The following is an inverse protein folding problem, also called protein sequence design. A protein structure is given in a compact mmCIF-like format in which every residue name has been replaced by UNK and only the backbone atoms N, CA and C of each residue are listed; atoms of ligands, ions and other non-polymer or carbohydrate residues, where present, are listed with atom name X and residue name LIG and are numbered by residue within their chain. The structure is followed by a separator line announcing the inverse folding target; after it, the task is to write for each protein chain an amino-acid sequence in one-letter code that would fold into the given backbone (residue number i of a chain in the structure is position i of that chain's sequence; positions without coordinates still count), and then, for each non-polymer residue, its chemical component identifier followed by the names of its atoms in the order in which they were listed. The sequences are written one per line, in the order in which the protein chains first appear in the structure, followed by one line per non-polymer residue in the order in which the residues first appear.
data_IF_072752064865
#
_entry.id   IF_072752064865
#
_cell.length_a   1.000
_cell.length_b   1.000
_cell.length_c   1.000
_cell.angle_alpha   90.00
_cell.angle_beta   90.00
_cell.angle_gamma   90.00
#
_symmetry.space_group_name_H-M   'P 1'
#
loop_
_entity.id
_entity.type
_entity.pdbx_description
1 polymer ?
#
# COMPACT_ATOMS: atom_id res chain seq x y z
N UNK A 1 11.62 11.94 9.27
CA UNK A 1 10.67 11.72 8.91
C UNK A 1 10.57 10.23 7.69
N UNK A 2 9.06 9.84 8.23
CA UNK A 2 8.87 8.66 7.92
C UNK A 2 7.57 9.17 6.83
N UNK A 3 7.93 8.25 5.46
CA UNK A 3 6.44 8.15 4.44
C UNK A 3 6.45 6.73 4.20
N UNK A 4 4.95 5.95 4.67
CA UNK A 4 4.44 4.77 4.17
C UNK A 4 2.99 5.08 2.76
N UNK A 5 3.58 4.40 1.82
CA UNK A 5 3.04 4.72 0.95
C UNK A 5 2.06 2.51 1.05
N UNK A 6 0.82 2.95 0.74
CA UNK A 6 0.05 1.98 0.41
C UNK A 6 -0.57 1.74 -0.92
N UNK A 7 -0.62 0.73 -1.57
CA UNK A 7 -2.12 0.59 -2.68
C UNK A 7 -2.91 0.04 -2.06
N UNK A 8 -3.71 0.13 -2.83
CA UNK A 8 -5.45 -0.01 -2.15
C UNK A 8 -5.85 -1.50 -2.70
N UNK A 9 -5.80 -1.97 -4.04
CA UNK A 9 -6.19 -3.21 -4.95
C UNK A 9 -5.83 -4.15 -4.72
N UNK A 10 -5.79 -5.24 -4.02
CA UNK A 10 -4.93 -6.41 -3.79
C UNK A 10 -4.08 -6.09 -2.93
N UNK A 11 -3.87 -5.30 -1.95
CA UNK A 11 -2.97 -4.82 -0.64
C UNK A 11 -3.15 -4.45 0.39
N UNK A 12 -4.26 -3.34 0.41
CA UNK A 12 -5.11 -3.08 1.66
C UNK A 12 -6.34 -3.42 1.36
N UNK A 13 -6.79 -3.76 0.57
CA UNK A 13 -8.57 -4.33 0.02
C UNK A 13 -8.39 -5.64 -0.76
N UNK A 14 -8.96 -6.36 -0.82
CA UNK A 14 -9.03 -7.76 -1.22
C UNK A 14 -10.00 -7.71 -2.77
N UNK A 15 -9.42 -6.73 -3.61
CA UNK A 15 -10.49 -6.65 -4.95
C UNK A 15 -10.58 -7.60 -6.04
N UNK A 16 -9.46 -8.61 -5.73
CA UNK A 16 -9.63 -9.39 -6.36
C UNK A 16 -11.01 -10.59 -6.69
N UNK A 17 -10.47 -10.67 -4.89
CA UNK A 17 -11.00 -11.57 -4.30
C UNK A 17 -12.78 -11.21 -4.50
N UNK A 18 -13.15 -10.26 -4.11
CA UNK A 18 -14.31 -9.32 -3.87
C UNK A 18 -15.02 -9.44 -5.74
N UNK A 19 -14.38 -9.09 -6.66
CA UNK A 19 -14.48 -9.41 -7.70
C UNK A 19 -14.95 -10.82 -8.28
N UNK A 20 -14.23 -12.16 -7.50
CA UNK A 20 -14.40 -13.54 -8.15
C UNK A 20 -15.75 -14.32 -7.60
N UNK A 21 -16.31 -13.50 -6.01
CA UNK A 21 -17.18 -13.82 -5.28
C UNK A 21 -18.69 -13.30 -6.52
N UNK A 22 -18.72 -12.56 -7.25
CA UNK A 22 -19.47 -11.28 -7.75
C UNK A 22 -20.79 -10.80 -7.11
N UNK A 23 -20.62 -10.52 -5.37
CA UNK A 23 -21.47 -10.02 -4.90
C UNK A 23 -20.82 -8.77 -4.54
N UNK A 24 -21.55 -7.14 -4.54
CA UNK A 24 -21.07 -6.50 -4.27
C UNK A 24 -21.15 -5.70 -2.67
N UNK A 25 -22.01 -6.69 -1.67
CA UNK A 25 -22.23 -6.07 -0.21
C UNK A 25 -21.65 -7.35 0.25
N UNK A 26 -19.93 -7.93 0.39
CA UNK A 26 -19.91 -8.38 1.61
C UNK A 26 -18.73 -8.05 2.41
N UNK A 27 -19.15 -8.17 3.81
CA UNK A 27 -18.49 -7.87 5.17
C UNK A 27 -17.49 -8.14 5.07
N UNK A 28 -16.20 -7.72 5.51
CA UNK A 28 -14.86 -8.32 6.12
C UNK A 28 -14.51 -8.07 7.29
N UNK A 29 -14.81 -8.29 8.17
CA UNK A 29 -14.64 -8.01 9.19
C UNK A 29 -13.29 -8.34 10.17
N UNK A 30 -12.38 -9.58 9.87
CA UNK A 30 -11.17 -9.55 9.62
C UNK A 30 -10.23 -8.83 8.99
N UNK A 31 -10.67 -8.68 7.37
CA UNK A 31 -9.81 -7.58 6.74
C UNK A 31 -9.93 -6.05 7.54
N UNK A 32 -10.77 -5.72 8.01
CA UNK A 32 -11.34 -4.44 8.26
C UNK A 32 -10.15 -4.19 9.85
N UNK A 33 -10.27 -5.07 10.34
CA UNK A 33 -9.12 -5.32 11.75
C UNK A 33 -8.13 -5.22 11.37
N UNK A 34 -7.57 -5.59 10.15
CA UNK A 34 -6.25 -5.76 9.39
C UNK A 34 -5.78 -4.24 8.95
N UNK A 35 -6.73 -3.92 8.15
CA UNK A 35 -6.68 -3.19 7.18
C UNK A 35 -6.23 -1.81 8.90
N UNK A 36 -7.16 -1.56 9.35
CA UNK A 36 -6.77 -0.37 10.43
C UNK A 36 -5.34 -0.60 11.40
N UNK A 37 -5.57 -2.15 11.64
CA UNK A 37 -3.98 -2.29 12.07
C UNK A 37 -3.18 -1.71 11.10
N UNK A 38 -2.41 -1.74 9.85
CA UNK A 38 -1.58 -1.38 9.38
C UNK A 38 -1.25 -0.19 9.07
N UNK A 39 -2.70 0.27 8.59
CA UNK A 39 -2.72 2.02 8.79
C UNK A 39 -2.66 2.18 9.56
N UNK A 40 -2.52 2.21 11.59
CA UNK A 40 -2.52 2.55 12.49
C UNK A 40 -0.93 2.45 12.94
N UNK A 41 -0.20 1.34 12.93
CA UNK A 41 1.32 1.35 12.95
C UNK A 41 1.44 2.13 11.93
N UNK A 42 1.41 2.57 10.89
CA UNK A 42 1.97 4.04 10.00
C UNK A 42 1.93 4.83 10.41
N UNK A 43 0.70 5.44 11.01
CA UNK A 43 0.20 6.60 11.09
C UNK A 43 0.94 6.89 12.49
N UNK A 44 1.29 5.96 13.23
CA UNK A 44 2.46 6.75 14.54
C UNK A 44 3.58 6.90 14.09
N UNK A 45 4.05 6.33 13.22
CA UNK A 45 5.23 6.37 12.35
C UNK A 45 5.72 7.88 11.76
N UNK A 46 4.50 7.91 10.90
CA UNK A 46 4.65 9.36 10.34
C UNK A 46 3.70 9.56 8.93
N UNK A 47 3.84 9.75 7.95
CA UNK A 47 2.55 10.26 6.65
C UNK A 47 2.57 9.03 5.87
N UNK A 48 0.96 8.87 5.68
CA UNK A 48 0.62 7.96 5.44
C UNK A 48 -0.29 8.21 4.48
N UNK A 49 0.28 7.81 3.23
CA UNK A 49 -0.38 8.05 1.56
C UNK A 49 -1.10 6.48 1.59
N UNK A 50 -2.22 6.48 1.19
CA UNK A 50 -2.85 5.50 -0.18
C UNK A 50 -2.97 5.68 -1.66
N UNK A 51 -1.89 5.26 -2.24
CA UNK A 51 -1.94 5.75 -3.73
C UNK A 51 -2.80 4.49 -4.71
N UNK A 52 -3.76 5.05 -5.22
CA UNK A 52 -4.54 3.77 -5.77
C UNK A 52 -4.44 3.89 -7.69
N UNK A 53 -4.42 2.54 -8.57
CA UNK A 53 -5.13 3.47 -10.06
C UNK A 53 -6.67 3.21 -10.08
N UNK A 54 -6.82 2.98 -9.00
CA UNK A 54 -8.74 2.99 -9.27
C UNK A 54 -8.97 4.62 -8.68
N UNK A 55 -10.76 4.62 -9.55
CA UNK A 55 -11.41 5.87 -8.71
C UNK A 55 -10.96 6.19 -6.93
N UNK A 56 -10.93 7.25 -6.75
CA UNK A 56 -11.21 7.24 -5.34
C UNK A 56 -12.66 7.17 -4.44
N UNK A 57 -13.67 6.97 -5.15
CA UNK A 57 -15.19 6.78 -5.54
C UNK A 57 -15.01 5.15 -4.43
N UNK A 58 -14.47 4.52 -5.58
CA UNK A 58 -14.13 2.99 -5.19
C UNK A 58 -13.79 2.49 -4.12
N UNK A 59 -12.01 3.04 -3.66
CA UNK A 59 -12.41 3.17 -2.31
C UNK A 59 -13.17 3.41 -1.34
N UNK A 60 -13.49 4.70 -1.00
CA UNK A 60 -14.85 4.67 -0.49
C UNK A 60 -15.96 4.22 0.16
N UNK A 61 -16.28 3.49 -1.63
CA UNK A 61 -17.78 2.47 -1.62
C UNK A 61 -16.99 1.15 -0.83
N UNK A 62 -15.47 0.99 -0.76
CA UNK A 62 -15.31 -0.53 -0.56
C UNK A 62 -15.41 -0.47 1.26
N UNK A 63 -15.00 0.87 1.18
CA UNK A 63 -15.09 1.44 3.20
C UNK A 63 -16.43 1.27 3.82
N UNK A 64 -17.01 1.97 2.83
CA UNK A 64 -18.51 1.60 3.07
C UNK A 64 -19.56 0.37 3.29
N UNK A 65 -19.32 0.03 2.47
CA UNK A 65 -20.22 -1.68 1.96
C UNK A 65 -19.04 -2.53 2.56
N UNK A 66 -17.88 -2.60 2.32
CA UNK A 66 -16.41 -4.17 2.52
C UNK A 66 -16.32 -4.36 4.08
N UNK A 67 -16.11 -3.21 4.36
CA UNK A 67 -15.35 -2.97 5.51
C UNK A 67 -16.47 -2.13 6.60
N UNK A 68 -15.75 -2.86 8.15
CA UNK A 68 -16.62 -2.30 9.48
C UNK A 68 -15.91 -1.48 10.01
N UNK A 69 -16.44 -0.58 10.67
CA UNK A 69 -15.74 0.09 11.46
C UNK A 69 -14.41 1.23 10.74
N UNK A 70 -14.50 1.04 9.92
CA UNK A 70 -13.19 1.77 9.03
C UNK A 70 -13.96 3.08 8.44
N UNK A 71 -14.54 3.78 8.80
CA UNK A 71 -14.93 5.26 8.01
C UNK A 71 -14.36 6.62 8.24
N UNK A 72 -13.91 6.74 9.55
CA UNK A 72 -12.97 7.41 9.73
C UNK A 72 -11.56 7.60 9.55
N UNK A 73 -10.99 6.07 8.93
CA UNK A 73 -9.46 5.85 8.16
C UNK A 73 -9.26 6.66 7.47
N UNK A 74 -9.58 7.21 6.43
CA UNK A 74 -10.09 8.38 5.27
C UNK A 74 -9.48 9.74 5.61
N UNK A 75 -10.18 9.66 6.85
CA UNK A 75 -9.52 11.56 7.30
C UNK A 75 -8.29 11.62 8.24
N UNK A 76 -7.53 10.44 8.24
CA UNK A 76 -6.06 10.42 8.51
C UNK A 76 -5.33 10.02 8.45
N UNK A 77 -5.20 9.43 6.68
CA UNK A 77 -4.36 9.62 5.89
C UNK A 77 -4.68 10.38 4.00
N UNK A 78 -3.71 10.19 3.65
CA UNK A 78 -3.99 11.14 2.47
C UNK A 78 -3.89 9.88 1.18
N UNK A 79 -5.26 10.16 0.95
CA UNK A 79 -5.50 9.81 -0.52
C UNK A 79 -5.17 10.05 -2.04
N UNK A 80 -4.36 9.46 -2.52
CA UNK A 80 -4.29 9.61 -4.23
C UNK A 80 -4.98 8.55 -5.15
N UNK A 81 -5.83 9.33 -5.63
CA UNK A 81 -6.38 8.55 -6.76
C UNK A 81 -5.93 9.03 -7.67
N UNK A 82 -4.99 8.12 -8.61
CA UNK A 82 -4.40 8.91 -10.06
C UNK A 82 -4.70 8.88 -11.06
N UNK A 83 -6.90 8.39 -10.99
CA UNK A 83 -7.47 9.02 -12.15
C UNK A 83 -7.76 10.11 -11.82
N UNK A 84 -8.38 10.54 -10.43
CA UNK A 84 -9.09 11.67 -9.72
C UNK A 84 -8.30 13.04 -10.15
N UNK A 85 -6.79 13.06 -9.99
CA UNK A 85 -6.07 13.61 -10.05
C UNK A 85 -5.74 14.14 -10.89
N UNK A 86 -6.50 14.63 -12.04
CA UNK A 86 -6.59 15.10 -13.40
C UNK A 86 -5.06 14.60 -14.27
N UNK A 87 -4.81 13.17 -14.23
CA UNK A 87 -4.14 12.50 -14.45
C UNK A 87 -4.40 11.23 -15.89
N UNK A 88 -5.94 11.44 -15.78
CA UNK A 88 -6.68 10.69 -16.63
C UNK A 88 -6.41 10.60 -18.22
N UNK A 89 -5.74 12.14 -18.84
CA UNK A 89 -5.60 12.25 -19.87
C UNK A 89 -3.91 11.11 -20.35
N UNK A 90 -3.13 10.49 -19.14
CA UNK A 90 -1.89 9.41 -19.64
C UNK A 90 -2.86 8.37 -19.38
N UNK A 91 -2.38 7.82 -20.80
CA UNK A 91 -3.08 6.71 -20.66
C UNK A 91 -2.12 5.44 -20.36
N UNK A 92 -1.24 5.68 -19.65
CA UNK A 92 0.12 4.52 -19.27
C UNK A 92 -0.20 4.00 -17.23
N UNK A 93 -1.18 3.24 -17.11
CA UNK A 93 -1.01 3.05 -15.51
C UNK A 93 -0.02 3.11 -14.85
N UNK A 94 1.19 2.49 -15.48
CA UNK A 94 2.77 3.11 -14.95
C UNK A 94 2.89 4.48 -14.69
N UNK A 95 2.35 5.39 -15.69
CA UNK A 95 2.89 6.35 -15.40
C UNK A 95 2.00 7.63 -14.31
N UNK A 96 1.45 6.89 -14.54
CA UNK A 96 0.02 7.95 -13.88
C UNK A 96 0.57 7.47 -12.06
N UNK A 97 1.22 6.25 -11.59
CA UNK A 97 1.83 5.72 -10.79
C UNK A 97 2.96 6.73 -10.29
N UNK A 98 3.72 6.81 -11.46
CA UNK A 98 4.95 7.72 -11.28
C UNK A 98 4.71 9.31 -10.67
N UNK A 99 3.62 9.67 -11.73
CA UNK A 99 3.33 11.02 -11.05
C UNK A 99 2.86 11.43 -10.06
N UNK A 100 1.65 10.94 -9.46
CA UNK A 100 1.36 9.98 -7.93
C UNK A 100 2.44 10.30 -6.70
N UNK A 101 3.28 9.57 -7.55
CA UNK A 101 4.81 9.78 -6.25
C UNK A 101 5.68 10.67 -6.71
N UNK A 102 5.32 11.30 -7.54
CA UNK A 102 6.36 12.81 -7.73
C UNK A 102 5.85 13.85 -6.84
N UNK A 103 4.51 13.65 -6.92
CA UNK A 103 3.71 14.74 -6.29
C UNK A 103 4.00 14.39 -4.69
N UNK A 104 4.22 13.51 -3.89
CA UNK A 104 4.26 13.16 -2.53
C UNK A 104 5.95 13.53 -2.55
N UNK A 105 6.86 13.59 -3.18
CA UNK A 105 8.28 13.97 -3.28
C UNK A 105 8.06 15.57 -3.43
N UNK A 106 7.37 16.10 -3.95
CA UNK A 106 7.43 17.52 -4.34
C UNK A 106 6.82 18.17 -2.89
N UNK A 107 5.87 17.35 -2.17
CA UNK A 107 5.32 17.89 -0.94
C UNK A 107 6.73 18.15 0.02
N UNK A 108 8.09 17.21 0.06
CA UNK A 108 9.41 17.23 0.70
C UNK A 108 10.26 17.78 0.28
N UNK A 109 10.19 18.84 -0.58
CA UNK A 109 11.45 18.81 -1.22
C UNK A 109 11.49 20.20 -0.40
N UNK A 110 11.01 21.18 -0.13
CA UNK A 110 11.58 22.25 0.30
C UNK A 110 12.75 22.85 2.07
N UNK A 111 12.03 21.57 2.76
CA UNK A 111 12.83 21.48 3.75
C UNK A 111 13.17 20.25 4.96
N UNK A 112 12.40 19.24 3.83
CA UNK A 112 12.14 18.04 5.07
C UNK A 112 12.48 16.98 4.14
N UNK A 113 13.43 16.45 4.70
CA UNK A 113 14.38 14.93 4.52
C UNK A 113 13.32 14.18 5.00
N UNK A 114 12.70 13.29 3.81
CA UNK A 114 12.46 11.56 3.67
C UNK A 114 13.50 10.69 4.56
N UNK A 115 13.52 10.17 5.20
CA UNK A 115 14.33 9.01 5.88
C UNK A 115 14.22 7.93 5.25
N UNK A 116 12.76 7.90 5.68
CA UNK A 116 12.29 6.01 5.29
C UNK A 116 11.30 6.27 4.51
N UNK A 117 10.71 6.01 2.86
CA UNK A 117 10.17 5.57 2.34
C UNK A 117 9.57 4.34 2.39
N UNK A 118 8.56 4.02 2.69
CA UNK A 118 8.29 2.29 2.87
C UNK A 118 6.93 2.27 2.05
N UNK A 119 7.08 1.19 0.41
CA UNK A 119 5.92 1.18 -0.04
C UNK A 119 5.32 -0.01 -0.27
N UNK A 120 4.25 -0.23 0.01
CA UNK A 120 3.42 -1.87 0.12
C UNK A 120 2.92 -1.58 -1.38
N UNK A 121 2.11 -2.91 -2.09
CA UNK A 121 1.99 -2.70 -3.28
C UNK A 121 1.77 -4.13 -3.99
N UNK A 122 0.81 -4.65 -4.60
CA UNK A 122 0.84 -6.01 -5.26
C UNK A 122 1.68 -5.84 -6.86
N UNK A 123 2.03 -4.71 -7.20
CA UNK A 123 1.92 -4.76 -8.81
C UNK A 123 3.38 -4.04 -8.70
N UNK A 124 4.07 -4.66 -10.10
CA UNK A 124 5.52 -4.11 -10.29
C UNK A 124 5.30 -2.12 -10.99
N UNK A 125 4.57 -1.46 -10.93
CA UNK A 125 4.09 -0.04 -10.74
C UNK A 125 4.61 0.75 -9.70
N UNK A 126 4.15 0.32 -8.75
CA UNK A 126 4.56 0.51 -6.83
C UNK A 126 5.92 0.38 -6.97
N UNK A 127 6.37 -0.86 -7.08
CA UNK A 127 8.02 -0.65 -7.20
C UNK A 127 8.98 0.12 -8.06
N UNK A 128 8.33 0.34 -8.92
CA UNK A 128 8.93 1.30 -9.78
C UNK A 128 8.64 2.70 -9.53
N UNK A 129 7.64 3.29 -9.13
CA UNK A 129 7.55 4.17 -8.53
C UNK A 129 8.27 4.77 -7.61
N UNK A 130 8.51 3.61 -6.66
CA UNK A 130 9.46 4.41 -5.60
C UNK A 130 10.42 4.07 -5.64
N UNK A 131 11.17 3.27 -6.82
CA UNK A 131 12.35 3.35 -7.13
C UNK A 131 12.76 4.57 -8.24
N UNK A 132 11.83 5.37 -8.79
CA UNK A 132 11.97 6.62 -9.30
C UNK A 132 12.48 7.91 -8.45
N UNK A 133 11.43 7.87 -7.31
CA UNK A 133 11.46 8.45 -6.26
C UNK A 133 13.33 8.57 -5.45
N UNK A 134 13.90 7.25 -5.35
CA UNK A 134 14.90 7.35 -4.64
C UNK A 134 15.77 8.00 -5.62
N UNK A 135 15.81 7.26 -7.05
CA UNK A 135 16.56 7.86 -7.65
C UNK A 135 17.03 9.80 -7.53
N UNK A 136 15.21 11.14 -7.47
CA UNK A 136 15.43 11.81 -7.27
C UNK A 136 15.62 12.53 -6.16
N UNK A 137 15.13 11.83 -5.31
CA UNK A 137 15.49 12.51 -3.44
C UNK A 137 17.16 12.13 -2.88
N UNK A 138 18.07 11.78 -3.42
CA UNK A 138 19.31 11.34 -3.03
C UNK A 138 19.28 10.64 -2.24
N UNK A 139 20.56 10.15 -1.39
CA UNK A 139 21.10 9.51 -0.77
C UNK A 139 21.00 9.51 0.77
N UNK A 140 20.24 9.70 1.19
CA UNK A 140 19.62 10.64 2.22
C UNK A 140 18.24 10.03 2.78
N UNK A 141 17.81 8.95 2.10
CA UNK A 141 16.33 8.32 2.13
C UNK A 141 16.38 7.06 1.61
N UNK A 142 15.82 6.05 2.44
CA UNK A 142 16.18 4.87 2.12
C UNK A 142 14.75 4.26 1.55
N UNK A 143 14.52 3.76 0.20
CA UNK A 143 13.62 3.22 0.21
C UNK A 143 12.92 1.76 0.29
N UNK A 144 12.15 1.05 1.07
CA UNK A 144 11.73 -0.21 1.31
C UNK A 144 10.41 -0.25 0.61
N UNK A 145 10.56 -1.83 -0.65
CA UNK A 145 9.80 -1.75 -1.40
C UNK A 145 9.08 -3.16 -0.72
N UNK A 146 7.99 -3.39 -0.31
CA UNK A 146 7.69 -4.66 -0.17
C UNK A 146 6.57 -4.89 -0.93
N UNK A 147 6.61 -6.14 -1.85
CA UNK A 147 5.55 -6.54 -2.96
C UNK A 147 4.41 -7.41 -2.48
N UNK A 148 3.08 -7.51 -2.41
CA UNK A 148 2.28 -8.37 -2.31
C UNK A 148 2.18 -9.43 -3.10
N UNK A 149 1.62 -10.36 -2.98
CA UNK A 149 1.02 -11.60 -3.84
C UNK A 149 -0.03 -10.58 -4.68
N UNK A 150 0.17 -10.78 -6.30
CA UNK A 150 -1.14 -10.13 -7.27
C UNK A 150 -2.20 -11.65 -7.02
N UNK A 151 -3.57 -10.81 -7.15
CA UNK A 151 -4.78 -11.50 -7.11
C UNK A 151 -4.54 -12.53 -5.45
N UNK A 152 -4.37 -12.09 -4.55
CA UNK A 152 -4.73 -12.87 -3.55
C UNK A 152 -5.90 -13.57 -2.57
N UNK A 153 -5.64 -14.51 -2.46
CA UNK A 153 -6.93 -15.04 -1.81
C UNK A 153 -7.16 -14.11 -0.59
N UNK A 154 -8.46 -14.27 0.11
CA UNK A 154 -8.72 -13.35 1.29
C UNK A 154 -7.74 -13.50 2.54
N UNK A 155 -7.68 -15.30 2.53
CA UNK A 155 -6.37 -15.67 3.53
C UNK A 155 -5.11 -15.37 3.28
N UNK A 156 -4.90 -15.30 2.51
CA UNK A 156 -3.31 -14.85 1.43
C UNK A 156 -3.26 -13.66 2.17
N UNK A 157 -3.72 -12.25 1.69
CA UNK A 157 -3.95 -11.16 1.58
C UNK A 157 -4.36 -10.58 3.35
N UNK A 158 -4.57 -11.37 3.90
CA UNK A 158 -4.95 -11.33 5.65
C UNK A 158 -3.13 -11.30 5.99
N UNK A 159 -2.51 -12.90 6.01
CA UNK A 159 -1.64 -13.15 6.27
C UNK A 159 -0.38 -12.55 6.03
N UNK A 160 -0.46 -11.77 4.46
CA UNK A 160 0.82 -10.48 4.30
C UNK A 160 0.91 -9.63 5.27
N UNK A 161 -0.57 -9.04 5.43
CA UNK A 161 -0.73 -8.30 6.18
C UNK A 161 -0.46 -8.29 7.96
N UNK A 162 -0.65 -9.47 8.38
CA UNK A 162 -0.18 -9.89 9.56
C UNK A 162 1.35 -9.99 9.30
N UNK A 163 2.13 -10.17 8.77
CA UNK A 163 3.57 -10.17 8.57
C UNK A 163 4.02 -8.68 8.51
N UNK A 164 3.46 -8.05 7.89
CA UNK A 164 3.47 -6.83 7.47
C UNK A 164 3.54 -5.73 9.01
N UNK A 165 2.37 -6.10 9.99
CA UNK A 165 2.17 -5.88 11.28
C UNK A 165 3.55 -5.94 11.58
N UNK A 166 3.73 -7.21 11.83
CA UNK A 166 4.88 -8.16 12.98
C UNK A 166 6.17 -7.27 12.60
N UNK A 167 6.65 -7.09 11.39
CA UNK A 167 8.03 -6.39 10.68
C UNK A 167 7.80 -5.06 10.89
N UNK A 168 7.13 -4.51 10.64
CA UNK A 168 6.17 -2.94 10.32
C UNK A 168 7.60 -2.07 11.54
N UNK A 169 7.83 -2.42 12.18
CA UNK A 169 8.79 -1.75 13.97
C UNK A 169 10.49 -1.80 13.53
N UNK A 170 10.45 -3.34 12.50
CA UNK A 170 11.68 -3.44 11.88
C UNK A 170 12.38 -2.36 10.54
N UNK A 171 11.37 -2.39 10.28
CA UNK A 171 11.33 -1.26 8.58
C UNK A 171 11.71 -0.10 9.03
N UNK A 172 11.19 0.35 10.35
CA UNK A 172 11.67 1.76 10.95
C UNK A 172 13.58 2.14 11.12
N UNK A 173 13.70 1.25 11.78
CA UNK A 173 14.97 1.28 12.38
C UNK A 173 16.24 0.80 10.92
N UNK A 174 15.76 -0.21 10.01
CA UNK A 174 16.59 -0.59 8.81
C UNK A 174 16.83 0.87 8.35
N UNK A 175 18.74 1.11 8.29
CA UNK A 175 18.90 2.15 7.06
C UNK A 175 19.37 1.34 6.30
N UNK A 176 18.73 0.59 5.06
CA UNK A 176 18.98 0.29 4.39
C UNK A 176 18.19 0.22 2.98
N UNK A 177 18.40 0.22 1.61
CA UNK A 177 17.37 -0.12 0.57
C UNK A 177 16.24 -1.53 1.30
N UNK A 178 15.60 -1.85 0.93
CA UNK A 178 14.90 -2.83 0.69
C UNK A 178 13.91 -3.25 -0.33
N UNK A 179 13.86 -4.93 -0.83
CA UNK A 179 13.40 -4.66 -1.94
C UNK A 179 12.73 -6.49 -1.85
N UNK A 180 11.74 -6.71 -1.52
CA UNK A 180 10.92 -7.95 -0.90
C UNK A 180 9.56 -8.09 -1.56
N UNK A 181 9.40 -9.32 -1.42
CA UNK A 181 8.44 -10.15 -2.22
C UNK A 181 7.59 -10.87 -1.10
N UNK A 182 5.99 -10.87 -0.63
CA UNK A 182 5.60 -11.98 -0.05
C UNK A 182 5.11 -12.95 -1.08
N UNK A 183 4.97 -14.14 -0.56
CA UNK A 183 4.40 -15.47 -1.37
C UNK A 183 3.81 -15.87 -0.86
N UNK A 184 2.40 -16.31 -1.73
CA UNK A 184 1.49 -17.26 -0.61
C UNK A 184 1.91 -18.58 -0.36
N UNK A 185 1.37 -18.63 1.08
CA UNK A 185 2.24 -19.87 1.64
C UNK A 185 1.76 -21.60 0.69
N UNK A 186 0.97 -21.54 -0.54
CA UNK A 186 0.68 -22.75 -1.37
C UNK A 186 2.04 -23.29 -2.05
N UNK A 187 3.21 -22.09 -1.86
CA UNK A 187 3.97 -22.10 -2.69
C UNK A 187 5.51 -23.01 -1.65
N UNK A 188 5.14 -22.71 -0.34
CA UNK A 188 6.28 -23.34 0.63
C UNK A 188 6.18 -24.61 0.70
N UNK A 189 7.34 -25.67 0.42
CA UNK A 189 7.46 -26.81 0.23
C UNK A 189 6.82 -27.15 1.89
N UNK A 190 6.10 -28.42 1.43
CA UNK A 190 5.28 -28.81 2.92
C UNK A 190 6.39 -29.23 4.35
N UNK A 191 7.53 -29.31 4.10
CA UNK A 191 8.54 -29.52 5.07
C UNK A 191 8.77 -28.52 5.71
N UNK A 192 8.42 -27.03 5.90
CA UNK A 192 8.53 -25.95 7.05
C UNK A 192 7.43 -26.01 7.54
N UNK A 193 6.26 -26.37 7.65
CA UNK A 193 5.12 -26.22 8.91
C UNK A 193 5.50 -27.29 9.81
N UNK A 194 6.37 -26.78 10.89
CA UNK A 194 6.32 -27.78 12.03
C UNK A 194 7.28 -26.65 12.90
#
# INVERSE_FOLDING_TARGET
MIVTVWDWDDTLMATSFLFRLGVNTVRFPELSKSIKRCLELSLKAGHVYIITNGEGDWVRQCITENLVDCDNILERVHLLSTVDTGLSNITSVKQRKLNAFDRISGMFNKRKVMHHLICFGDCMYDRKASDHIREKIGSFTYVKNIKFTNKPSLSDLLREQEVIQNIYPSLLIIDKHLDWSLFPTSFLPSNLTT
#
